data_IF_156353454070
#
_entry.id   IF_156353454070
#
_cell.length_a   1.000
_cell.length_b   1.000
_cell.length_c   1.000
_cell.angle_alpha   90.00
_cell.angle_beta   90.00
_cell.angle_gamma   90.00
#
_symmetry.space_group_name_H-M   'P 1'
#
loop_
_entity.id
_entity.type
_entity.pdbx_description
1 polymer ?
#
# COMPACT_ATOMS: atom_id res chain seq x y z
N UNK A 1 21.93 5.97 6.28
CA UNK A 1 21.76 5.45 4.87
C UNK A 1 21.37 6.41 3.91
N UNK A 2 21.60 5.87 2.85
CA UNK A 2 20.61 6.45 1.71
C UNK A 2 19.15 6.60 1.78
N UNK A 3 18.21 7.88 1.57
CA UNK A 3 17.00 7.35 2.11
C UNK A 3 16.68 7.08 0.15
N UNK A 4 15.59 6.02 0.32
CA UNK A 4 14.61 5.22 -0.74
C UNK A 4 14.23 6.46 -1.74
N UNK A 5 13.93 5.82 -3.11
CA UNK A 5 13.03 6.84 -3.75
C UNK A 5 11.92 5.71 -3.55
N UNK A 6 10.62 6.80 -3.48
CA UNK A 6 9.41 5.76 -4.02
C UNK A 6 8.39 6.53 -4.89
N UNK A 7 7.61 5.88 -5.51
CA UNK A 7 6.93 5.91 -6.57
C UNK A 7 5.50 6.25 -6.30
N UNK A 8 5.04 7.06 -6.77
CA UNK A 8 3.09 7.50 -6.27
C UNK A 8 2.89 7.02 -7.77
N UNK A 9 1.67 6.04 -7.29
CA UNK A 9 0.92 5.00 -8.45
C UNK A 9 0.23 5.91 -8.59
N UNK A 10 -0.60 5.67 -9.67
CA UNK A 10 -1.68 6.32 -10.53
C UNK A 10 -3.00 6.03 -9.94
N UNK A 11 -2.97 4.81 -9.79
CA UNK A 11 -4.05 3.98 -9.30
C UNK A 11 -4.78 4.26 -7.71
N UNK A 12 -6.16 4.56 -7.92
CA UNK A 12 -6.46 4.19 -6.51
C UNK A 12 -7.06 2.80 -6.10
N UNK A 13 -6.70 2.92 -4.92
CA UNK A 13 -7.14 1.25 -4.14
C UNK A 13 -8.45 1.11 -3.52
N UNK A 14 -8.95 0.18 -3.16
CA UNK A 14 -9.72 0.05 -2.23
C UNK A 14 -9.57 -1.06 -1.32
N UNK A 15 -9.22 -0.97 0.11
CA UNK A 15 -9.21 -2.30 0.33
C UNK A 15 -10.35 -3.01 1.50
N UNK A 16 -10.78 -4.55 0.94
CA UNK A 16 -12.13 -5.21 0.96
C UNK A 16 -11.64 -6.25 1.83
N UNK A 17 -12.29 -6.67 2.77
CA UNK A 17 -13.09 -7.70 3.90
C UNK A 17 -13.76 -8.72 3.31
N UNK A 18 -13.32 -10.06 2.81
CA UNK A 18 -14.26 -10.84 2.57
C UNK A 18 -14.30 -12.38 3.53
N UNK A 19 -14.74 -13.04 3.65
CA UNK A 19 -14.95 -13.96 4.49
C UNK A 19 -13.50 -15.43 3.57
N UNK A 20 -13.04 -15.82 4.69
CA UNK A 20 -11.93 -16.75 4.23
C UNK A 20 -12.37 -17.59 3.53
N UNK A 21 -13.20 -18.16 3.81
CA UNK A 21 -13.47 -19.03 2.50
C UNK A 21 -14.15 -18.80 1.16
N UNK A 22 -14.16 -17.53 1.11
CA UNK A 22 -14.63 -16.81 -0.24
C UNK A 22 -13.76 -17.01 -1.25
N UNK A 23 -14.78 -16.83 -2.66
CA UNK A 23 -13.66 -16.93 -3.67
C UNK A 23 -13.39 -15.84 -4.45
N UNK A 24 -11.72 -15.70 -4.68
CA UNK A 24 -11.33 -14.16 -5.23
C UNK A 24 -12.05 -14.25 -6.39
N UNK A 25 -12.87 -13.05 -6.74
CA UNK A 25 -13.27 -12.66 -8.42
C UNK A 25 -12.35 -12.28 -9.50
N UNK A 26 -12.70 -12.90 -10.53
CA UNK A 26 -11.79 -13.41 -11.71
C UNK A 26 -11.35 -11.59 -12.04
N UNK A 27 -12.07 -10.61 -11.99
CA UNK A 27 -11.70 -9.34 -12.03
C UNK A 27 -10.93 -8.68 -11.30
N UNK A 28 -10.46 -9.32 -10.17
CA UNK A 28 -9.34 -9.05 -8.94
C UNK A 28 -8.24 -9.49 -9.78
N UNK A 29 -8.12 -10.46 -10.28
CA UNK A 29 -7.26 -11.49 -10.68
C UNK A 29 -6.69 -11.06 -12.13
N UNK A 30 -7.39 -10.05 -12.43
CA UNK A 30 -7.07 -9.74 -14.18
C UNK A 30 -6.83 -8.07 -14.14
N UNK A 31 -6.64 -7.43 -12.49
CA UNK A 31 -6.00 -5.99 -12.52
C UNK A 31 -4.60 -5.97 -12.73
N UNK A 32 -3.85 -4.72 -12.98
CA UNK A 32 -2.59 -4.36 -13.03
C UNK A 32 -1.96 -4.77 -11.67
N UNK A 33 -2.30 -4.33 -10.74
CA UNK A 33 -1.93 -4.47 -9.56
C UNK A 33 -2.93 -4.58 -8.55
N UNK A 34 -2.58 -6.01 -8.03
CA UNK A 34 -3.72 -6.17 -6.57
C UNK A 34 -2.58 -7.32 -5.68
N UNK A 35 -3.29 -7.27 -4.39
CA UNK A 35 -2.82 -7.97 -3.24
C UNK A 35 -3.85 -8.72 -2.43
N UNK A 36 -3.43 -9.76 -2.31
CA UNK A 36 -4.60 -10.41 -1.98
C UNK A 36 -3.81 -11.28 -0.55
N UNK A 37 -4.54 -11.03 0.78
CA UNK A 37 -4.09 -12.18 2.02
C UNK A 37 -4.90 -12.79 2.55
N UNK A 38 -4.68 -14.10 3.20
CA UNK A 38 -5.79 -14.69 3.19
C UNK A 38 -5.55 -15.48 4.39
N UNK A 39 -6.07 -15.19 5.84
CA UNK A 39 -5.75 -15.55 7.11
C UNK A 39 -6.58 -16.88 7.31
N UNK A 40 -6.71 -17.65 8.55
CA UNK A 40 -7.91 -17.89 9.16
C UNK A 40 -9.10 -17.22 9.52
N UNK A 41 -8.90 -15.87 9.43
CA UNK A 41 -9.64 -15.14 10.27
C UNK A 41 -10.80 -14.67 9.06
N UNK A 42 -10.25 -14.05 7.87
CA UNK A 42 -10.39 -13.86 6.83
C UNK A 42 -9.61 -13.36 4.91
N UNK A 43 -10.16 -12.74 4.36
CA UNK A 43 -9.72 -12.97 2.91
C UNK A 43 -9.84 -11.02 2.76
N UNK A 44 -8.39 -10.24 2.69
CA UNK A 44 -8.13 -9.05 2.35
C UNK A 44 -7.39 -9.09 0.95
N UNK A 45 -8.05 -8.12 0.15
CA UNK A 45 -7.89 -7.65 -1.04
C UNK A 45 -7.67 -6.13 -1.14
N UNK A 46 -6.73 -5.86 -1.70
CA UNK A 46 -6.60 -4.40 -2.32
C UNK A 46 -6.51 -4.58 -3.63
N UNK A 47 -7.14 -3.59 -4.20
CA UNK A 47 -7.23 -3.84 -5.64
C UNK A 47 -7.96 -2.21 -6.27
N UNK A 48 -7.27 -1.75 -7.94
CA UNK A 48 -8.60 -0.77 -8.19
C UNK A 48 -9.65 -0.56 -7.70
N UNK A 49 -10.13 0.63 -7.55
CA UNK A 49 -11.36 0.85 -7.29
C UNK A 49 -12.52 1.13 -7.62
N UNK A 50 -12.01 1.13 -9.27
CA UNK A 50 -13.00 0.77 -10.27
C UNK A 50 -13.58 -0.87 -10.28
N UNK A 51 -13.14 -1.79 -10.12
CA UNK A 51 -13.43 -2.89 -9.37
C UNK A 51 -14.64 -3.26 -8.42
N UNK A 52 -15.43 -3.63 -8.85
CA UNK A 52 -16.70 -3.81 -7.98
C UNK A 52 -16.93 -5.29 -6.94
N UNK A 53 -17.28 -5.44 -6.08
CA UNK A 53 -17.20 -7.06 -5.32
C UNK A 53 -17.91 -6.98 -4.35
N UNK A 54 -18.72 -7.82 -3.99
CA UNK A 54 -19.50 -7.90 -2.49
C UNK A 54 -18.47 -8.30 -1.23
N UNK A 55 -18.20 -7.24 -0.03
CA UNK A 55 -17.27 -7.63 0.67
C UNK A 55 -17.81 -7.26 1.71
N UNK A 56 -17.51 -7.48 3.24
CA UNK A 56 -18.20 -7.54 4.28
C UNK A 56 -17.46 -5.66 4.46
N UNK A 57 -16.88 -5.23 4.69
CA UNK A 57 -16.90 -4.13 4.60
C UNK A 57 -15.39 -3.61 3.18
N UNK A 58 -15.40 -2.37 3.25
CA UNK A 58 -14.70 -1.75 2.04
C UNK A 58 -14.17 -0.30 2.47
N UNK A 59 -12.66 -0.28 2.76
CA UNK A 59 -12.17 0.77 2.80
C UNK A 59 -11.65 1.41 1.40
N UNK A 60 -12.26 2.64 0.96
CA UNK A 60 -11.85 3.27 -0.34
C UNK A 60 -10.85 4.80 0.11
N UNK A 61 -10.50 4.95 -0.90
CA UNK A 61 -9.84 6.36 -1.68
C UNK A 61 -8.74 6.03 -1.05
N UNK A 62 -7.63 4.69 -1.42
CA UNK A 62 -6.09 5.06 -0.83
C UNK A 62 -5.04 5.06 -1.76
N UNK A 63 -4.17 5.86 -1.98
CA UNK A 63 -2.83 5.85 -2.62
C UNK A 63 -1.74 5.12 -2.16
N UNK A 64 -1.08 4.26 -3.08
CA UNK A 64 0.18 3.60 -2.92
C UNK A 64 1.30 4.37 -3.25
N UNK A 65 2.28 4.21 -2.50
CA UNK A 65 3.57 4.47 -2.73
C UNK A 65 4.52 3.19 -2.73
N UNK A 66 5.14 3.06 -3.73
CA UNK A 66 6.13 2.16 -3.96
C UNK A 66 7.61 2.34 -3.33
N UNK A 67 7.89 1.58 -3.09
CA UNK A 67 9.43 1.82 -2.48
C UNK A 67 10.40 1.32 -4.28
N UNK A 68 10.91 2.38 -4.59
CA UNK A 68 12.18 2.05 -5.98
C UNK A 68 13.16 1.11 -5.23
N UNK A 69 13.04 -0.24 -6.44
CA UNK A 69 14.38 -1.05 -6.51
C UNK A 69 13.66 -2.46 -5.91
N UNK A 70 14.73 -3.58 -6.54
CA UNK A 70 14.51 -4.82 -5.22
C UNK A 70 15.08 -4.66 -4.05
N UNK A 71 14.60 -4.47 -2.79
CA UNK A 71 15.01 -4.26 -1.78
C UNK A 71 15.89 -5.79 -1.77
N UNK A 72 16.95 -5.86 -1.22
CA UNK A 72 18.08 -7.41 -0.80
C UNK A 72 17.08 -7.26 0.54
N UNK A 73 16.90 -8.33 0.76
CA UNK A 73 16.64 -9.48 2.87
C UNK A 73 17.45 -8.67 3.90
N UNK A 74 18.80 -8.59 3.12
CA UNK A 74 19.97 -8.08 4.16
C UNK A 74 19.28 -6.24 4.52
N UNK A 75 18.44 -6.07 3.69
CA UNK A 75 18.56 -4.50 4.57
C UNK A 75 17.34 -4.27 5.25
N UNK A 76 17.49 -3.55 6.64
CA UNK A 76 16.61 -3.80 7.52
C UNK A 76 16.46 -1.83 7.78
N UNK A 77 15.42 -1.70 8.26
CA UNK A 77 14.62 -0.55 8.97
C UNK A 77 14.23 0.55 7.83
N UNK A 78 14.23 0.13 7.01
CA UNK A 78 13.43 0.73 5.51
C UNK A 78 11.86 1.21 6.02
N UNK A 79 11.19 -0.18 5.77
CA UNK A 79 9.97 0.56 6.49
C UNK A 79 9.66 0.81 7.81
N UNK A 80 10.60 0.74 8.71
CA UNK A 80 10.46 1.52 10.47
C UNK A 80 11.01 3.12 9.95
N UNK A 81 11.40 3.90 9.44
CA UNK A 81 12.23 4.75 8.62
C UNK A 81 10.85 5.48 8.13
N UNK A 82 10.55 5.03 7.06
CA UNK A 82 9.24 5.53 6.28
C UNK A 82 8.11 5.55 6.97
N UNK A 83 7.62 4.31 7.85
CA UNK A 83 6.43 4.41 9.03
C UNK A 83 6.51 5.54 9.80
N UNK A 84 7.80 5.76 10.39
CA UNK A 84 7.94 6.97 11.60
C UNK A 84 7.91 8.49 11.13
N UNK A 85 8.10 8.58 9.61
CA UNK A 85 8.20 9.60 8.68
C UNK A 85 6.79 9.61 8.88
N UNK A 86 5.80 8.93 8.30
CA UNK A 86 4.66 9.33 8.38
C UNK A 86 3.95 9.57 9.29
N UNK A 87 4.01 8.54 10.73
CA UNK A 87 3.59 8.82 11.69
C UNK A 87 3.98 10.08 12.42
N UNK A 88 4.68 10.53 12.81
CA UNK A 88 5.36 11.83 12.69
C UNK A 88 4.58 12.93 11.95
N UNK A 89 3.68 12.79 10.97
CA UNK A 89 2.70 13.34 10.24
C UNK A 89 1.59 12.78 10.42
N UNK A 90 1.28 12.17 11.35
CA UNK A 90 -0.11 12.03 11.96
C UNK A 90 -0.92 11.09 10.73
N UNK A 91 -0.32 10.37 9.68
CA UNK A 91 -0.22 9.73 8.66
C UNK A 91 -0.41 8.64 8.56
N UNK A 92 -1.76 7.45 8.69
CA UNK A 92 -2.06 6.22 8.89
C UNK A 92 -1.57 5.50 7.11
N UNK A 93 -1.62 4.87 7.78
CA UNK A 93 -0.49 3.40 6.43
C UNK A 93 -1.43 2.29 7.01
N UNK A 94 -1.33 1.83 5.46
CA UNK A 94 -1.75 0.21 4.84
C UNK A 94 -0.39 -0.51 4.18
N UNK A 95 0.61 -0.81 4.89
CA UNK A 95 1.95 -1.48 4.05
C UNK A 95 1.98 -2.69 3.75
N UNK A 96 2.07 -2.93 2.82
CA UNK A 96 2.10 -4.50 1.88
C UNK A 96 3.80 -4.75 1.20
N UNK A 97 4.10 -5.99 1.48
CA UNK A 97 5.11 -6.37 1.08
C UNK A 97 5.48 -7.19 -0.08
N UNK A 98 6.14 -7.45 -0.89
CA UNK A 98 6.05 -8.04 -1.69
C UNK A 98 7.57 -9.16 -2.07
N UNK A 99 7.96 -9.67 -2.64
CA UNK A 99 9.58 -10.44 -2.53
C UNK A 99 10.19 -9.82 -2.99
N UNK A 100 10.24 -8.45 -3.68
CA UNK A 100 10.99 -7.09 -3.96
C UNK A 100 11.11 -6.48 -3.79
N UNK A 101 9.67 -5.32 -2.79
CA UNK A 101 9.58 -4.78 -2.53
C UNK A 101 8.45 -4.06 -1.44
N UNK A 102 8.65 -3.27 -1.41
CA UNK A 102 7.19 -2.95 -0.39
C UNK A 102 6.55 -1.65 -0.82
N UNK A 103 4.95 -1.68 -0.53
CA UNK A 103 4.04 -0.94 -0.72
C UNK A 103 3.51 0.17 0.51
N UNK A 104 3.10 1.49 0.19
CA UNK A 104 3.22 1.96 1.39
C UNK A 104 1.67 2.38 1.01
N UNK A 105 0.56 2.30 1.50
CA UNK A 105 -0.73 3.29 1.10
C UNK A 105 -1.29 3.99 1.95
N UNK A 106 -2.14 5.07 1.58
CA UNK A 106 -2.30 6.06 2.37
C UNK A 106 -3.39 6.96 1.68
N UNK A 107 -3.90 7.37 2.85
CA UNK A 107 -5.77 7.74 2.23
C UNK A 107 -5.20 8.91 1.30
N UNK A 108 -6.26 8.96 0.29
CA UNK A 108 -6.07 9.81 -1.08
C UNK A 108 -5.73 11.45 -0.33
N UNK A 109 -6.76 11.56 0.62
CA UNK A 109 -6.77 13.17 1.60
C UNK A 109 -5.73 13.41 2.13
N UNK A 110 -4.83 12.11 2.41
CA UNK A 110 -3.21 12.38 2.81
C UNK A 110 -2.09 12.69 2.10
N UNK A 111 -2.20 12.03 0.85
CA UNK A 111 -1.50 11.86 -0.09
C UNK A 111 -0.24 12.86 0.05
N UNK A 112 -0.96 13.99 -0.34
CA UNK A 112 0.02 15.72 -0.72
C UNK A 112 0.89 15.61 0.79
N UNK A 113 0.23 15.46 1.82
CA UNK A 113 0.92 16.12 3.08
C UNK A 113 1.80 14.77 3.34
N UNK A 114 1.76 13.51 2.99
CA UNK A 114 2.68 12.27 3.11
C UNK A 114 3.94 12.74 1.85
N UNK A 115 3.53 12.88 0.93
CA UNK A 115 4.89 13.16 -0.04
C UNK A 115 5.29 14.22 0.50
N UNK A 116 5.22 15.21 1.01
CA UNK A 116 5.75 16.50 1.79
C UNK A 116 6.55 16.22 3.02
N UNK A 117 5.94 15.25 3.41
CA UNK A 117 6.80 14.91 4.98
C UNK A 117 7.90 13.99 4.56
N UNK A 118 7.90 13.16 3.42
CA UNK A 118 8.94 12.28 2.74
C UNK A 118 9.96 12.75 2.63
N UNK A 119 9.32 14.15 1.56
CA UNK A 119 10.73 14.63 1.09
C UNK A 119 11.39 15.60 1.83
N UNK A 120 10.67 16.04 3.16
CA UNK A 120 11.12 16.83 4.16
C UNK A 120 12.25 15.89 4.94
N UNK A 121 11.95 14.47 4.93
CA UNK A 121 13.09 13.97 5.63
C UNK A 121 14.25 13.01 4.60
N UNK A 122 13.99 13.86 3.40
CA UNK A 122 14.94 13.67 2.37
C UNK A 122 14.89 12.45 1.45
N UNK A 123 13.57 11.78 1.36
CA UNK A 123 13.06 10.65 0.77
C UNK A 123 12.65 11.24 -0.67
N UNK A 124 13.18 10.94 -1.84
CA UNK A 124 12.98 10.95 -3.69
C UNK A 124 11.28 10.96 -3.63
N UNK A 125 10.34 11.68 -3.89
CA UNK A 125 9.09 10.92 -4.20
C UNK A 125 8.47 11.41 -5.91
N UNK A 126 8.23 10.02 -6.43
CA UNK A 126 8.55 10.47 -8.05
C UNK A 126 6.91 10.31 -8.22
#
# INVERSE_FOLDING_TARGET
MSKQTLQLLNQDFTIHSLDCDDTIPAAVLNAEIFFIAKTDEELSIVCPSQIKMNSFAAEKHWRALEVVGPLGFSLTGIMADISGVLANANISIFAMSTYDTDFILVKEQQIDVAIQALKKDGYMVL
#
